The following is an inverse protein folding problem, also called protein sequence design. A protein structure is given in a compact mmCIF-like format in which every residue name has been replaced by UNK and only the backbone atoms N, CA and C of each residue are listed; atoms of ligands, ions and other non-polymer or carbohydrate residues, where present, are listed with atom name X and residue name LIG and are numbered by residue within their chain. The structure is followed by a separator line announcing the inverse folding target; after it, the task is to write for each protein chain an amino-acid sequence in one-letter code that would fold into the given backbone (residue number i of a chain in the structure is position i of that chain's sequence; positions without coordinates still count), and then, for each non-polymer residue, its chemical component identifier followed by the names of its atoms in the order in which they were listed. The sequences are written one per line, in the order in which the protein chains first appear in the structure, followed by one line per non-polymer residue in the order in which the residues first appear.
data_IF_255594291905
#
_entry.id   IF_255594291905
#
_cell.length_a   1.000
_cell.length_b   1.000
_cell.length_c   1.000
_cell.angle_alpha   90.00
_cell.angle_beta   90.00
_cell.angle_gamma   90.00
#
_symmetry.space_group_name_H-M   'P 1'
#
loop_
_entity.id
_entity.type
_entity.pdbx_description
1 polymer ?
#
# COMPACT_ATOMS: atom_id res chain seq x y z
N UNK A 1 -9.13 5.05 -7.78
CA UNK A 1 -9.80 5.75 -7.99
C UNK A 1 -11.45 5.26 -8.58
N UNK A 2 -12.94 6.10 -7.85
CA UNK A 2 -14.04 5.46 -8.43
C UNK A 2 -14.71 5.97 -9.32
N UNK A 3 -15.46 5.53 -10.01
CA UNK A 3 -15.92 5.48 -11.35
C UNK A 3 -15.59 7.40 -12.55
N UNK A 4 -15.44 8.08 -10.97
CA UNK A 4 -15.43 9.60 -11.74
C UNK A 4 -13.59 10.22 -11.66
N UNK A 5 -13.06 8.98 -11.41
CA UNK A 5 -11.62 9.46 -11.20
C UNK A 5 -10.59 9.04 -12.24
N UNK A 6 -10.80 8.43 -13.15
CA UNK A 6 -10.32 7.98 -14.33
C UNK A 6 -10.27 8.94 -15.62
N UNK A 7 -11.76 9.12 -15.98
CA UNK A 7 -11.99 10.34 -16.61
C UNK A 7 -10.83 11.50 -16.47
N UNK A 8 -11.20 11.69 -15.09
CA UNK A 8 -10.90 13.40 -15.00
C UNK A 8 -9.21 13.13 -14.77
N UNK A 9 -8.78 11.73 -14.72
CA UNK A 9 -7.14 11.63 -15.00
C UNK A 9 -6.50 11.61 -16.18
N UNK A 10 -7.92 11.24 -16.84
CA UNK A 10 -7.40 11.25 -18.80
C UNK A 10 -7.27 12.74 -19.06
N UNK A 11 -8.53 13.54 -18.73
CA UNK A 11 -8.29 15.07 -19.14
C UNK A 11 -7.48 15.36 -18.43
N UNK A 12 -6.64 15.35 -17.43
CA UNK A 12 -5.97 16.24 -16.75
C UNK A 12 -5.81 17.20 -15.57
N UNK A 13 -5.60 17.59 -14.88
CA UNK A 13 -5.36 18.65 -14.16
C UNK A 13 -6.46 18.89 -12.68
N UNK A 14 -7.31 17.54 -12.75
CA UNK A 14 -8.32 17.00 -11.88
C UNK A 14 -7.96 16.38 -10.82
N UNK A 15 -7.91 16.56 -9.52
CA UNK A 15 -7.39 15.76 -8.57
C UNK A 15 -8.56 15.65 -7.56
N UNK A 16 -9.55 16.19 -7.53
CA UNK A 16 -10.79 16.02 -6.90
C UNK A 16 -11.98 16.84 -7.35
N UNK A 17 -13.04 16.61 -7.25
CA UNK A 17 -14.33 17.38 -7.37
C UNK A 17 -14.43 18.65 -6.52
N UNK A 18 -14.28 19.76 -7.01
CA UNK A 18 -14.60 20.83 -6.33
C UNK A 18 -16.01 21.02 -5.98
N UNK A 19 -16.22 22.02 -4.96
CA UNK A 19 -17.85 22.60 -4.51
C UNK A 19 -18.08 24.12 -5.21
N UNK A 20 -18.69 24.53 -5.48
CA UNK A 20 -20.26 23.62 -6.26
C UNK A 20 -20.03 22.46 -7.53
N UNK A 21 -20.16 21.41 -7.08
CA UNK A 21 -20.29 20.55 -8.22
C UNK A 21 -20.72 21.10 -9.34
N UNK A 22 -21.73 21.69 -9.73
CA UNK A 22 -22.30 22.04 -10.84
C UNK A 22 -21.14 22.52 -12.30
N UNK A 23 -20.56 23.96 -11.52
CA UNK A 23 -19.75 24.86 -11.80
C UNK A 23 -18.13 23.86 -12.29
N UNK A 24 -17.74 23.30 -11.13
CA UNK A 24 -16.75 22.03 -11.55
C UNK A 24 -16.76 21.10 -12.75
N UNK A 25 -17.71 20.87 -12.56
CA UNK A 25 -18.29 19.58 -14.31
C UNK A 25 -18.50 20.65 -15.17
N UNK A 26 -19.09 21.58 -15.47
CA UNK A 26 -19.08 22.63 -16.45
C UNK A 26 -17.74 22.95 -16.84
N UNK A 27 -16.73 23.56 -16.05
CA UNK A 27 -15.69 24.00 -16.44
C UNK A 27 -14.48 22.71 -16.81
N UNK A 28 -14.59 21.51 -16.55
CA UNK A 28 -14.25 19.74 -16.65
C UNK A 28 -14.97 19.56 -18.36
N UNK A 29 -16.24 19.99 -18.52
CA UNK A 29 -17.13 19.31 -19.76
C UNK A 29 -16.14 20.82 -21.03
N UNK A 30 -15.91 22.11 -20.77
CA UNK A 30 -15.56 23.05 -21.41
C UNK A 30 -13.96 22.82 -21.75
N UNK A 31 -13.27 22.13 -20.62
CA UNK A 31 -11.81 21.88 -20.87
C UNK A 31 -11.64 20.77 -21.67
N UNK A 32 -12.80 19.62 -21.80
CA UNK A 32 -12.67 18.44 -21.99
C UNK A 32 -12.64 18.84 -24.01
N UNK A 33 -13.80 19.57 -23.89
CA UNK A 33 -14.22 20.17 -25.58
C UNK A 33 -12.82 20.80 -26.29
N UNK A 34 -12.24 21.92 -25.57
CA UNK A 34 -11.54 22.40 -25.99
C UNK A 34 -10.49 21.74 -26.31
N UNK A 35 -9.60 20.78 -25.77
CA UNK A 35 -9.07 19.89 -25.91
C UNK A 35 -9.14 19.03 -26.66
N UNK A 36 -10.20 18.42 -27.17
CA UNK A 36 -11.15 17.65 -28.22
C UNK A 36 -10.62 18.55 -30.05
N UNK A 37 -10.91 20.18 -29.36
CA UNK A 37 -11.22 20.73 -30.65
C UNK A 37 -9.51 21.28 -30.78
N UNK A 38 -9.24 21.52 -30.10
CA UNK A 38 -7.69 22.84 -30.42
C UNK A 38 -6.48 22.15 -30.13
N UNK A 39 -6.24 21.08 -28.85
CA UNK A 39 -4.96 20.31 -28.46
C UNK A 39 -4.60 19.53 -29.15
N UNK A 40 -3.33 19.70 -29.11
CA UNK A 40 -2.07 19.33 -30.17
C UNK A 40 -1.87 18.23 -29.69
N UNK A 41 -1.21 16.70 -30.50
CA UNK A 41 -0.94 15.64 -30.05
C UNK A 41 0.09 15.55 -29.04
N UNK A 42 1.28 16.34 -29.13
CA UNK A 42 2.22 16.84 -28.01
C UNK A 42 1.71 17.21 -27.01
N UNK A 43 0.28 17.74 -26.34
CA UNK A 43 -0.22 18.20 -24.99
C UNK A 43 -0.62 17.03 -24.12
N UNK A 44 -0.73 15.81 -24.91
CA UNK A 44 -1.05 14.80 -24.19
C UNK A 44 0.08 14.04 -23.28
N UNK A 45 0.13 13.03 -22.68
CA UNK A 45 1.05 12.06 -22.26
C UNK A 45 1.63 10.88 -22.95
N UNK A 46 2.52 10.42 -23.28
CA UNK A 46 2.94 9.72 -24.02
C UNK A 46 2.10 8.53 -23.33
N UNK A 47 2.43 8.27 -22.05
CA UNK A 47 2.10 7.05 -21.30
C UNK A 47 0.98 7.65 -20.09
N UNK A 48 -0.18 6.69 -20.10
CA UNK A 48 -0.95 7.21 -18.80
C UNK A 48 -1.09 6.32 -17.24
N UNK A 49 -0.67 6.46 -16.20
CA UNK A 49 -0.76 5.50 -15.03
C UNK A 49 -2.17 5.46 -14.99
N UNK A 50 -2.62 4.68 -14.43
CA UNK A 50 -4.21 4.51 -14.07
C UNK A 50 -4.55 3.74 -12.92
N UNK A 51 -4.76 3.88 -12.02
CA UNK A 51 -5.53 2.84 -10.46
C UNK A 51 -6.66 2.83 -10.90
N UNK A 52 -6.86 1.46 -11.09
CA UNK A 52 -8.47 0.46 -11.19
C UNK A 52 -8.41 0.48 -9.79
N UNK A 53 -9.47 0.92 -9.64
CA UNK A 53 -10.50 0.34 -7.90
C UNK A 53 -11.49 -0.41 -8.21
N UNK A 54 -11.90 -1.62 -7.05
CA UNK A 54 -12.87 -2.74 -7.30
C UNK A 54 -13.14 -3.22 -5.82
N UNK A 55 -14.94 -1.85 -5.50
CA UNK A 55 -15.36 -2.14 -4.54
C UNK A 55 -16.19 -3.12 -4.60
N UNK A 56 -16.96 -3.24 -5.87
CA UNK A 56 -17.60 -4.14 -5.92
C UNK A 56 -17.91 -5.01 -7.58
N UNK A 57 -19.03 -5.81 -7.56
CA UNK A 57 -18.77 -6.49 -8.93
C UNK A 57 -19.11 -5.82 -10.32
N UNK A 58 -18.68 -5.40 -11.14
CA UNK A 58 -18.25 -4.61 -12.43
C UNK A 58 -17.61 -3.60 -12.59
N UNK A 59 -17.29 -3.20 -11.20
CA UNK A 59 -16.33 -2.24 -11.63
C UNK A 59 -15.11 -1.69 -12.37
N UNK A 60 -14.50 -3.10 -12.56
CA UNK A 60 -13.43 -3.04 -13.35
C UNK A 60 -13.49 -3.50 -14.95
N UNK A 61 -14.87 -3.64 -15.11
CA UNK A 61 -15.52 -3.87 -16.32
C UNK A 61 -15.90 -2.39 -16.88
N UNK A 62 -16.52 -2.15 -15.96
CA UNK A 62 -16.92 -0.43 -16.40
C UNK A 62 -15.70 0.41 -16.82
N UNK A 63 -14.71 0.39 -15.63
CA UNK A 63 -13.08 0.93 -16.09
C UNK A 63 -12.58 0.96 -17.54
N UNK A 64 -12.44 -0.51 -17.71
CA UNK A 64 -11.78 -1.14 -18.99
C UNK A 64 -12.76 -0.87 -20.52
N UNK A 65 -14.10 -0.54 -19.91
CA UNK A 65 -14.71 0.51 -20.93
C UNK A 65 -14.53 1.85 -21.08
N UNK A 66 -13.96 2.30 -20.30
CA UNK A 66 -13.46 3.73 -20.11
C UNK A 66 -11.76 4.12 -21.48
N UNK A 67 -11.06 2.85 -20.39
CA UNK A 67 -10.16 2.67 -21.07
C UNK A 67 -8.85 1.58 -20.64
N UNK A 68 -8.71 0.92 -22.01
CA UNK A 68 -8.31 -0.84 -22.06
C UNK A 68 -6.62 -0.21 -22.06
N UNK A 69 -6.20 -0.38 -20.95
CA UNK A 69 -4.40 -0.81 -20.99
C UNK A 69 -3.73 -1.53 -21.93
N UNK A 70 -2.68 -1.41 -22.08
CA UNK A 70 -1.77 -1.97 -22.87
C UNK A 70 -1.06 -2.99 -21.26
N UNK A 71 -1.02 -2.48 -21.31
CA UNK A 71 -0.09 -2.90 -19.38
C UNK A 71 -1.13 -2.97 -18.73
N UNK A 72 -1.27 -4.35 -18.17
CA UNK A 72 -2.03 -4.33 -16.45
C UNK A 72 -1.05 -4.53 -15.85
N UNK A 73 -1.04 -3.92 -14.82
CA UNK A 73 -0.51 -4.90 -12.99
C UNK A 73 -1.10 -5.23 -12.22
N UNK A 74 -1.01 -6.01 -11.65
CA UNK A 74 -1.93 -6.83 -10.01
C UNK A 74 -0.76 -6.69 -9.48
N UNK A 75 -0.74 -5.98 -8.38
CA UNK A 75 0.32 -5.61 -7.11
C UNK A 75 0.13 -6.48 -6.14
N UNK A 76 -0.91 -6.54 -5.71
CA UNK A 76 -1.68 -8.11 -4.52
C UNK A 76 -2.89 -7.63 -4.78
N UNK A 77 -3.53 -8.84 -3.70
CA UNK A 77 -4.94 -8.70 -3.35
C UNK A 77 -5.13 -9.47 -2.21
N UNK A 78 -3.96 -10.17 -1.77
CA UNK A 78 -3.93 -10.58 -0.35
C UNK A 78 -5.34 -12.05 -0.08
N UNK A 79 -4.88 -12.67 0.86
CA UNK A 79 -5.70 -13.67 1.56
C UNK A 79 -6.84 -13.35 1.76
N UNK A 80 -7.36 -12.52 2.96
CA UNK A 80 -8.40 -11.51 2.34
C UNK A 80 -8.84 -9.92 2.32
N UNK A 81 -8.90 -9.95 0.99
CA UNK A 81 -9.05 -9.09 0.29
C UNK A 81 -10.46 -7.77 0.92
N UNK A 82 -9.97 -6.49 0.86
CA UNK A 82 -10.71 -5.61 1.18
C UNK A 82 -12.45 -5.89 0.60
N UNK A 83 -13.56 -4.94 1.12
CA UNK A 83 -14.82 -5.26 0.02
C UNK A 83 -15.14 -6.67 -0.25
N UNK A 84 -14.57 -8.02 0.49
CA UNK A 84 -14.73 -9.22 0.28
C UNK A 84 -16.73 -9.47 0.62
N UNK A 85 -17.15 -8.57 1.48
CA UNK A 85 -18.39 -8.61 1.63
C UNK A 85 -19.12 -7.84 0.38
N UNK A 86 -19.31 -7.08 -0.04
CA UNK A 86 -19.74 -6.95 -1.41
C UNK A 86 -19.96 -7.88 -2.64
N UNK A 87 -19.28 -8.82 -2.24
CA UNK A 87 -19.40 -9.94 -3.48
C UNK A 87 -19.79 -11.09 -3.13
N UNK A 88 -21.04 -12.09 -3.72
CA UNK A 88 -21.80 -13.16 -3.49
C UNK A 88 -20.83 -13.86 -3.24
N UNK A 89 -19.76 -14.41 -4.05
CA UNK A 89 -18.68 -15.23 -3.68
C UNK A 89 -17.49 -14.68 -2.90
N UNK A 90 -17.40 -13.90 -2.18
CA UNK A 90 -16.59 -13.48 -1.13
C UNK A 90 -15.41 -12.89 -1.68
N UNK A 91 -13.96 -13.66 -1.22
CA UNK A 91 -12.66 -13.69 -1.46
C UNK A 91 -12.38 -13.75 -3.05
N UNK A 92 -13.17 -14.93 -3.75
CA UNK A 92 -13.22 -15.20 -4.72
C UNK A 92 -13.92 -14.48 -5.85
N UNK A 93 -14.95 -13.47 -5.49
CA UNK A 93 -15.42 -12.83 -6.02
C UNK A 93 -14.08 -11.43 -6.33
N UNK A 94 -13.79 -11.12 -5.52
CA UNK A 94 -12.72 -9.78 -5.51
C UNK A 94 -11.72 -10.16 -6.50
N UNK A 95 -11.06 -11.60 -6.56
CA UNK A 95 -10.03 -12.13 -7.07
C UNK A 95 -10.60 -12.51 -8.73
N UNK A 96 -11.68 -12.62 -8.68
CA UNK A 96 -12.33 -12.47 -10.46
C UNK A 96 -12.29 -11.29 -10.73
N UNK A 97 -12.67 -10.41 -10.07
CA UNK A 97 -12.86 -8.88 -10.81
C UNK A 97 -11.83 -8.18 -10.88
N UNK A 98 -10.79 -8.32 -10.10
CA UNK A 98 -9.43 -7.83 -10.54
C UNK A 98 -8.70 -8.39 -11.24
N UNK A 99 -9.51 -9.58 -11.38
CA UNK A 99 -8.51 -10.15 -12.52
C UNK A 99 -9.03 -10.01 -14.29
N UNK A 100 -9.90 -9.34 -13.76
CA UNK A 100 -10.22 -8.83 -15.68
C UNK A 100 -9.69 -8.07 -15.92
N UNK A 101 -8.87 -6.99 -15.04
CA UNK A 101 -7.75 -6.49 -15.85
C UNK A 101 -6.71 -7.10 -16.40
N UNK A 102 -6.24 -8.06 -16.15
CA UNK A 102 -5.72 -8.66 -16.70
C UNK A 102 -5.87 -9.55 -17.87
N UNK A 103 -6.68 -10.08 -17.63
CA UNK A 103 -7.87 -10.87 -19.12
C UNK A 103 -8.37 -10.33 -20.04
N UNK A 104 -8.64 -9.01 -19.92
CA UNK A 104 -8.96 -8.00 -20.96
C UNK A 104 -7.69 -7.50 -21.69
N UNK A 105 -6.36 -7.98 -21.54
CA UNK A 105 -5.41 -8.41 -22.19
C UNK A 105 -5.05 -8.96 -23.45
N UNK A 106 -5.00 -8.26 -24.69
CA UNK A 106 -5.27 -9.36 -26.08
C UNK A 106 -3.30 -9.50 -26.39
N UNK A 107 -2.80 -10.25 -27.43
CA UNK A 107 -1.76 -10.87 -27.42
C UNK A 107 -0.40 -10.34 -27.69
N UNK A 108 -0.59 -8.58 -27.69
CA UNK A 108 0.22 -7.40 -27.97
C UNK A 108 0.43 -6.50 -26.92
N UNK A 109 -0.71 -6.91 -25.84
CA UNK A 109 -0.23 -6.07 -24.47
C UNK A 109 0.64 -6.97 -23.49
N UNK A 110 0.93 -6.68 -21.92
CA UNK A 110 1.20 -7.10 -21.24
C UNK A 110 1.14 -7.27 -20.20
N UNK A 111 0.88 -8.68 -19.37
CA UNK A 111 0.44 -8.40 -17.67
C UNK A 111 1.46 -8.52 -16.55
N UNK A 112 1.90 -7.60 -15.69
CA UNK A 112 2.64 -7.58 -14.75
C UNK A 112 2.18 -7.55 -13.38
N UNK A 113 2.42 -9.07 -12.77
CA UNK A 113 1.92 -9.99 -11.91
C UNK A 113 3.16 -10.39 -10.81
N UNK A 114 2.77 -10.50 -9.45
CA UNK A 114 2.96 -10.54 -8.36
C UNK A 114 3.04 -12.13 -7.88
N UNK A 115 4.33 -12.54 -7.99
CA UNK A 115 4.10 -14.57 -7.77
C UNK A 115 4.58 -14.41 -6.38
N UNK A 116 4.13 -13.39 -5.73
CA UNK A 116 4.36 -13.44 -4.02
C UNK A 116 2.76 -13.61 -3.19
N UNK A 117 2.42 -13.50 -4.17
CA UNK A 117 0.58 -13.11 -3.58
C UNK A 117 -0.35 -14.34 -4.30
N UNK A 118 -0.68 -15.19 -3.62
CA UNK A 118 -1.44 -16.15 -3.38
C UNK A 118 -2.29 -16.28 -4.43
N UNK A 119 -3.56 -15.24 -4.10
CA UNK A 119 -4.43 -14.87 -4.99
C UNK A 119 -4.37 -14.61 -6.11
N UNK A 120 -3.04 -13.89 -6.75
CA UNK A 120 -2.74 -13.20 -7.99
C UNK A 120 -2.31 -14.90 -8.65
N UNK A 121 -1.18 -15.62 -8.07
CA UNK A 121 -1.00 -16.92 -9.23
C UNK A 121 -2.33 -17.83 -9.35
N UNK A 122 -3.38 -17.51 -9.00
CA UNK A 122 -4.49 -18.52 -9.06
C UNK A 122 -5.29 -17.74 -10.56
N UNK A 123 -4.41 -16.59 -10.58
CA UNK A 123 -4.99 -15.64 -11.96
C UNK A 123 -3.93 -16.39 -13.12
N UNK A 124 -2.99 -16.39 -12.96
CA UNK A 124 -1.61 -16.86 -14.27
C UNK A 124 -2.15 -17.85 -15.37
N UNK A 125 -2.68 -18.86 -15.15
CA UNK A 125 -3.08 -19.91 -16.16
C UNK A 125 -4.40 -19.37 -17.16
N UNK A 126 -5.04 -17.98 -16.64
CA UNK A 126 -5.92 -17.72 -17.33
C UNK A 126 -5.64 -16.64 -18.12
N UNK A 127 -4.06 -16.02 -17.94
CA UNK A 127 -3.67 -14.81 -18.65
C UNK A 127 -3.40 -15.25 -20.04
N UNK A 128 -3.79 -14.38 -21.39
CA UNK A 128 -3.65 -14.50 -22.80
C UNK A 128 -2.32 -14.08 -23.29
N UNK A 129 -2.27 -12.71 -22.53
CA UNK A 129 -1.32 -11.73 -22.82
C UNK A 129 0.22 -11.97 -22.42
N UNK A 130 1.31 -11.74 -22.91
CA UNK A 130 2.65 -11.41 -22.78
C UNK A 130 2.69 -11.78 -21.09
N UNK A 131 3.31 -12.72 -20.35
CA UNK A 131 3.39 -12.05 -18.48
C UNK A 131 4.65 -12.20 -18.10
N UNK A 132 4.81 -10.95 -17.17
CA UNK A 132 6.04 -10.65 -16.83
C UNK A 132 5.78 -11.07 -15.58
N UNK A 133 6.69 -11.56 -14.61
CA UNK A 133 6.16 -11.89 -12.99
C UNK A 133 7.42 -11.52 -11.94
N UNK A 134 6.75 -10.72 -11.39
CA UNK A 134 8.00 -10.39 -10.16
C UNK A 134 7.50 -10.51 -9.00
N UNK A 135 8.49 -10.94 -7.69
CA UNK A 135 8.32 -11.21 -6.72
C UNK A 135 9.65 -11.97 -6.12
N UNK A 136 9.79 -12.84 -4.96
CA UNK A 136 10.89 -13.17 -4.13
C UNK A 136 10.86 -14.63 -4.50
N UNK A 137 9.54 -14.90 -4.89
CA UNK A 137 10.06 -16.06 -5.82
C UNK A 137 10.58 -17.00 -6.53
N UNK A 138 10.87 -18.13 -6.64
CA UNK A 138 11.97 -18.64 -7.50
C UNK A 138 11.05 -18.71 -9.32
N UNK A 139 11.65 -18.36 -10.50
CA UNK A 139 11.20 -18.31 -11.32
C UNK A 139 10.57 -16.78 -11.90
N UNK A 140 10.54 -15.76 -10.66
CA UNK A 140 10.09 -14.72 -10.95
C UNK A 140 11.44 -13.50 -11.94
N UNK A 141 10.76 -13.09 -13.21
CA UNK A 141 11.66 -12.20 -14.22
C UNK A 141 12.51 -11.21 -13.15
N UNK A 142 11.43 -10.67 -12.96
CA UNK A 142 12.35 -9.66 -11.77
C UNK A 142 12.39 -10.44 -10.30
N UNK A 143 13.42 -10.69 -9.88
CA UNK A 143 13.81 -11.05 -8.18
C UNK A 143 13.93 -10.52 -7.20
N UNK A 144 13.04 -10.44 -6.04
CA UNK A 144 13.57 -9.33 -5.05
C UNK A 144 14.07 -10.48 -4.12
N UNK A 145 15.60 -9.95 -3.54
CA UNK A 145 16.22 -10.58 -2.75
C UNK A 145 16.72 -9.92 -1.98
N UNK A 146 17.48 -9.99 -0.69
CA UNK A 146 18.40 -9.63 0.37
C UNK A 146 17.44 -8.36 0.53
N UNK A 147 16.02 -8.36 1.29
CA UNK A 147 15.42 -7.59 2.32
C UNK A 147 15.73 -7.19 3.05
N UNK A 148 16.23 -5.90 3.96
CA UNK A 148 16.63 -5.37 4.95
C UNK A 148 16.66 -4.43 5.30
N UNK A 149 16.27 -3.61 6.36
CA UNK A 149 16.81 -2.46 6.78
C UNK A 149 18.00 -1.51 6.57
N UNK A 150 18.11 -0.72 6.40
CA UNK A 150 19.35 -0.16 6.72
C UNK A 150 19.60 0.74 8.11
N UNK A 151 20.50 0.80 8.84
CA UNK A 151 20.27 1.48 10.09
C UNK A 151 21.92 2.22 10.44
N UNK A 152 21.39 3.51 10.63
CA UNK A 152 22.70 4.02 11.74
C UNK A 152 22.25 4.56 13.07
N UNK A 153 23.17 3.81 13.70
CA UNK A 153 23.19 3.75 15.12
C UNK A 153 21.64 2.58 15.01
N UNK A 154 20.82 3.82 16.22
CA UNK A 154 19.87 3.00 16.59
C UNK A 154 18.51 3.46 15.83
N UNK A 155 18.78 3.98 14.60
CA UNK A 155 17.90 4.79 13.36
C UNK A 155 17.65 4.02 12.07
N UNK A 156 16.60 3.68 11.78
CA UNK A 156 16.44 3.02 10.42
C UNK A 156 16.31 4.64 9.73
N UNK A 157 17.44 4.12 8.61
CA UNK A 157 17.41 4.89 7.39
C UNK A 157 16.72 4.63 6.34
N UNK A 158 16.06 3.19 6.33
CA UNK A 158 15.65 3.01 5.06
C UNK A 158 15.51 1.42 4.95
N UNK A 159 15.05 0.89 3.00
CA UNK A 159 14.90 -0.11 2.78
C UNK A 159 15.92 -0.58 1.75
N UNK A 160 16.91 -1.79 2.19
CA UNK A 160 17.29 -2.21 0.96
C UNK A 160 17.45 -3.18 0.32
N UNK A 161 17.43 -3.90 -0.77
CA UNK A 161 17.11 -5.04 -1.30
C UNK A 161 17.92 -5.20 -2.76
N UNK A 162 17.97 -5.94 -3.39
CA UNK A 162 18.52 -6.50 -4.95
C UNK A 162 17.43 -7.03 -5.35
N UNK A 163 17.59 -6.50 -6.52
CA UNK A 163 16.81 -6.70 -7.93
C UNK A 163 17.63 -7.88 -8.94
N UNK A 164 17.16 -8.93 -8.98
CA UNK A 164 17.80 -9.87 -10.30
C UNK A 164 16.97 -10.36 -11.13
N UNK A 165 17.48 -10.00 -12.52
CA UNK A 165 17.09 -10.33 -13.83
C UNK A 165 17.60 -11.40 -13.92
N UNK A 166 17.34 -11.84 -15.40
CA UNK A 166 18.41 -12.67 -16.38
C UNK A 166 19.55 -12.67 -16.43
N UNK A 167 19.95 -11.11 -16.66
CA UNK A 167 21.10 -10.30 -17.34
C UNK A 167 21.88 -9.58 -16.18
N UNK A 168 20.96 -9.16 -14.69
CA UNK A 168 21.84 -8.33 -13.75
C UNK A 168 21.58 -8.56 -12.02
N UNK A 169 22.28 -8.00 -11.38
CA UNK A 169 21.49 -8.22 -10.27
C UNK A 169 22.00 -6.78 -10.21
N UNK A 170 20.82 -5.75 -9.48
CA UNK A 170 20.69 -4.67 -8.95
C UNK A 170 20.62 -4.25 -7.72
N UNK A 171 21.63 -3.83 -6.95
CA UNK A 171 21.62 -3.03 -5.64
C UNK A 171 20.51 -2.00 -5.44
N UNK A 172 19.48 -1.99 -4.60
CA UNK A 172 18.80 -0.88 -4.17
C UNK A 172 18.63 -0.28 -2.87
N UNK A 173 18.34 1.17 -2.75
CA UNK A 173 18.22 1.78 -1.48
C UNK A 173 17.22 2.71 -1.34
N UNK A 174 16.48 2.48 -0.59
CA UNK A 174 14.93 3.26 -0.61
C UNK A 174 15.27 4.36 0.80
N UNK A 175 15.61 5.64 0.53
CA UNK A 175 15.49 5.92 2.25
C UNK A 175 14.30 6.23 2.47
N UNK A 176 14.05 6.66 3.76
CA UNK A 176 13.24 7.12 4.54
C UNK A 176 11.88 6.31 3.98
N UNK A 177 11.78 4.68 3.72
CA UNK A 177 10.88 4.14 3.65
C UNK A 177 10.97 2.81 4.72
N UNK A 178 10.21 2.46 5.20
CA UNK A 178 10.25 1.23 5.81
C UNK A 178 8.96 -0.03 5.26
N UNK A 179 8.36 -0.33 4.33
CA UNK A 179 7.72 -1.10 4.48
C UNK A 179 8.17 -2.42 3.63
N UNK A 180 8.44 -3.39 3.37
CA UNK A 180 9.01 -3.70 2.53
C UNK A 180 8.20 -4.18 0.86
N UNK A 181 6.87 -4.01 1.02
CA UNK A 181 6.03 -3.79 -0.02
C UNK A 181 6.12 -2.78 -1.12
N UNK A 182 7.18 -2.21 -0.87
CA UNK A 182 7.76 -1.12 -1.55
C UNK A 182 9.05 -2.06 -2.17
N UNK A 183 9.70 -3.02 -2.21
CA UNK A 183 10.16 -3.30 -2.88
C UNK A 183 9.47 -4.14 -4.00
N UNK A 184 8.56 -4.46 -3.95
CA UNK A 184 7.24 -4.85 -4.71
C UNK A 184 6.65 -4.06 -6.13
N UNK A 185 7.00 -2.85 -5.26
CA UNK A 185 6.25 -1.63 -6.21
C UNK A 185 7.62 -1.51 -6.90
N UNK A 186 8.77 -1.19 -6.38
CA UNK A 186 10.01 -1.06 -7.49
C UNK A 186 10.49 -2.05 -8.44
N UNK A 187 9.84 -3.57 -7.84
CA UNK A 187 9.76 -4.90 -9.19
C UNK A 187 9.18 -4.60 -10.19
N UNK A 188 7.70 -4.18 -9.04
CA UNK A 188 6.78 -3.91 -10.85
C UNK A 188 7.01 -2.74 -11.68
N UNK A 189 7.26 -1.49 -10.98
CA UNK A 189 7.69 -0.70 -12.22
C UNK A 189 9.14 -1.10 -13.05
N UNK A 190 10.12 -1.63 -12.70
CA UNK A 190 11.42 -1.81 -13.66
C UNK A 190 10.05 -3.37 -14.64
N UNK A 191 9.80 -4.00 -13.92
CA UNK A 191 8.29 -4.66 -15.30
C UNK A 191 7.82 -3.95 -16.02
N UNK A 192 7.40 -2.73 -15.46
CA UNK A 192 6.46 -2.08 -16.48
C UNK A 192 7.56 -1.04 -17.60
N UNK A 193 8.91 -0.78 -17.13
CA UNK A 193 10.26 -0.40 -17.91
C UNK A 193 10.11 -1.39 -18.97
N UNK A 194 10.21 -2.43 -18.88
CA UNK A 194 10.44 -3.86 -19.58
C UNK A 194 9.54 -3.96 -20.89
N UNK A 195 8.07 -3.76 -19.70
CA UNK A 195 6.91 -3.88 -20.87
C UNK A 195 6.94 -2.51 -22.38
N UNK A 196 8.22 -1.42 -21.77
CA UNK A 196 8.26 -0.10 -22.94
C UNK A 196 9.61 -0.37 -23.22
N UNK A 197 10.18 -1.38 -23.24
CA UNK A 197 11.42 -2.01 -23.88
C UNK A 197 12.62 -0.47 -23.22
N UNK A 198 12.42 -0.63 -21.94
CA UNK A 198 13.67 -0.08 -21.36
C UNK A 198 14.25 -1.03 -20.13
N UNK A 199 15.29 -0.79 -20.22
CA UNK A 199 16.54 -1.52 -19.57
C UNK A 199 16.16 -1.84 -18.16
N UNK A 200 16.28 -2.86 -17.38
CA UNK A 200 15.90 -2.74 -15.93
C UNK A 200 17.09 -1.70 -15.31
N UNK A 201 18.17 -1.41 -15.68
CA UNK A 201 19.30 -0.42 -15.57
C UNK A 201 18.76 1.14 -15.12
N UNK A 202 18.26 1.44 -16.58
CA UNK A 202 17.64 2.70 -17.11
C UNK A 202 16.16 2.99 -16.06
N UNK A 203 15.36 1.98 -16.14
CA UNK A 203 14.18 1.93 -15.20
C UNK A 203 14.30 2.20 -13.70
N UNK A 204 15.32 1.41 -13.03
CA UNK A 204 15.88 1.33 -11.70
C UNK A 204 16.07 2.75 -11.53
N UNK A 205 17.10 3.44 -12.18
CA UNK A 205 17.15 4.78 -12.17
C UNK A 205 16.53 5.82 -12.20
N UNK A 206 15.58 5.60 -13.12
CA UNK A 206 14.50 6.41 -13.30
C UNK A 206 13.72 6.80 -11.84
N UNK A 207 13.63 5.72 -11.07
CA UNK A 207 12.79 5.45 -10.40
C UNK A 207 13.37 5.83 -8.50
N UNK A 208 14.66 5.62 -9.05
CA UNK A 208 15.60 5.83 -7.69
C UNK A 208 15.59 7.60 -7.93
N UNK A 209 15.75 7.91 -8.87
CA UNK A 209 15.55 9.73 -9.13
C UNK A 209 14.56 10.33 -8.71
N UNK A 210 13.06 9.50 -8.88
CA UNK A 210 12.22 10.66 -8.31
C UNK A 210 11.16 9.60 -7.09
N UNK A 211 12.03 8.63 -6.65
CA UNK A 211 10.80 8.00 -5.53
C UNK A 211 10.84 8.96 -4.37
N UNK A 212 9.83 9.33 -3.98
CA UNK A 212 10.20 9.52 -2.47
C UNK A 212 8.72 9.16 -1.35
N UNK A 213 9.05 8.60 -0.48
CA UNK A 213 8.14 8.55 0.86
C UNK A 213 6.60 9.23 0.53
N UNK A 214 5.32 8.46 0.32
CA UNK A 214 4.41 9.35 0.73
C UNK A 214 3.81 9.17 2.13
N UNK A 215 3.34 10.48 2.97
CA UNK A 215 2.94 10.23 3.89
C UNK A 215 1.44 9.50 4.12
N UNK A 216 1.47 8.71 5.37
CA UNK A 216 0.58 7.45 5.39
C UNK A 216 0.68 6.28 4.65
N UNK A 217 2.13 6.04 4.16
CA UNK A 217 2.86 4.65 3.22
C UNK A 217 4.27 4.59 3.42
N UNK A 218 4.32 4.21 4.84
CA UNK A 218 5.17 3.76 5.11
C UNK A 218 6.80 4.42 5.40
N UNK A 219 6.04 5.87 5.57
CA UNK A 219 7.10 7.14 5.71
C UNK A 219 8.06 7.02 6.91
N UNK A 220 9.03 6.62 6.99
CA UNK A 220 9.45 6.59 8.26
C UNK A 220 10.31 8.64 8.81
N UNK A 221 9.06 9.05 9.62
CA UNK A 221 9.12 10.52 10.06
C UNK A 221 9.99 10.18 11.17
N UNK A 222 10.84 11.91 11.61
CA UNK A 222 11.07 11.81 13.12
C UNK A 222 10.28 12.39 14.03
N UNK A 223 10.25 11.80 15.70
CA UNK A 223 9.36 12.04 16.39
C UNK A 223 9.98 12.53 17.52
N UNK A 224 8.92 13.10 18.17
CA UNK A 224 9.47 13.50 19.73
C UNK A 224 9.97 12.67 20.22
N UNK A 225 11.17 13.02 21.29
CA UNK A 225 12.23 12.64 21.92
C UNK A 225 12.65 11.48 21.16
N UNK A 226 13.49 12.09 19.98
CA UNK A 226 14.23 11.38 19.47
C UNK A 226 13.96 10.12 18.52
N UNK A 227 12.70 9.72 18.42
CA UNK A 227 12.22 8.72 18.21
C UNK A 227 11.87 8.28 16.49
N UNK A 228 11.43 7.30 16.08
CA UNK A 228 11.09 7.04 14.44
C UNK A 228 9.71 6.91 14.30
N UNK A 229 8.29 7.79 13.68
CA UNK A 229 6.86 6.98 13.38
C UNK A 229 7.19 6.48 12.10
N UNK A 230 6.71 5.08 11.95
CA UNK A 230 6.73 5.01 10.94
C UNK A 230 4.74 4.96 10.32
N UNK A 231 4.60 5.85 9.77
CA UNK A 231 3.68 6.95 9.39
C UNK A 231 2.91 5.88 8.11
N UNK A 232 2.01 4.75 8.92
CA UNK A 232 1.19 3.88 8.11
C UNK A 232 -0.57 4.27 8.19
N UNK A 233 -0.92 5.56 8.56
CA UNK A 233 -1.84 5.75 8.89
C UNK A 233 -2.65 6.51 7.76
N UNK A 234 -2.15 6.04 6.42
CA UNK A 234 -3.38 6.33 5.66
C UNK A 234 -5.25 5.40 5.66
N UNK A 235 -4.11 3.84 5.75
CA UNK A 235 -5.31 2.71 5.52
C UNK A 235 -4.93 1.76 6.22
N UNK A 236 -5.65 0.31 6.38
CA UNK A 236 -5.02 -0.65 7.03
C UNK A 236 -6.36 -1.89 6.24
N UNK A 237 -5.31 -3.29 6.02
CA UNK A 237 -5.99 -3.90 5.38
C UNK A 237 -4.98 -5.44 5.88
N UNK A 238 -5.72 -6.42 6.13
CA UNK A 238 -5.08 -7.33 6.91
C UNK A 238 -3.34 -7.92 6.08
N UNK A 239 -3.23 -7.68 5.15
CA UNK A 239 -2.24 -7.97 4.25
C UNK A 239 -1.20 -6.88 4.74
N UNK A 240 -1.44 -5.42 4.78
CA UNK A 240 -0.65 -4.43 4.72
C UNK A 240 -0.46 -4.71 6.18
N UNK A 241 -1.29 -4.53 7.09
CA UNK A 241 -0.80 -4.36 8.55
C UNK A 241 0.50 -6.33 8.71
N UNK A 242 -0.31 -6.98 8.18
CA UNK A 242 1.10 -8.73 8.60
C UNK A 242 2.02 -7.90 8.17
N UNK A 243 2.77 -7.24 6.77
CA UNK A 243 3.50 -7.22 6.19
C UNK A 243 4.41 -5.59 7.08
N UNK A 244 3.58 -4.66 7.58
CA UNK A 244 3.47 -3.77 8.45
C UNK A 244 4.47 -4.32 9.93
N UNK A 245 3.51 -5.03 10.35
CA UNK A 245 4.09 -5.69 11.71
C UNK A 245 5.58 -6.69 11.30
N UNK A 246 5.66 -7.59 10.46
CA UNK A 246 6.57 -8.48 10.00
C UNK A 246 7.98 -7.51 9.81
N UNK A 247 7.86 -6.68 9.37
CA UNK A 247 9.15 -5.77 8.93
C UNK A 247 9.45 -5.00 10.21
N UNK A 248 8.63 -4.95 11.33
CA UNK A 248 9.18 -4.42 12.81
C UNK A 248 10.21 -5.59 13.07
N UNK A 249 10.02 -7.13 12.89
CA UNK A 249 10.96 -7.64 13.07
C UNK A 249 12.22 -8.02 12.67
N UNK A 250 12.63 -7.18 12.07
CA UNK A 250 13.78 -7.24 11.31
C UNK A 250 14.45 -5.91 11.76
N UNK A 251 13.98 -5.16 12.48
CA UNK A 251 14.64 -3.96 13.44
C UNK A 251 15.04 -4.30 14.76
N UNK A 252 16.59 -4.32 14.87
CA UNK A 252 17.07 -4.80 15.89
C UNK A 252 17.59 -3.24 16.93
N UNK A 253 17.36 -3.08 18.63
CA UNK A 253 17.61 -2.68 19.40
C UNK A 253 16.44 -1.55 20.00
N UNK A 254 16.06 -0.74 19.24
CA UNK A 254 14.85 0.10 19.43
C UNK A 254 13.67 -0.70 20.41
N UNK A 255 12.96 0.19 21.35
CA UNK A 255 11.88 -0.82 21.77
C UNK A 255 10.60 0.24 20.57
N UNK A 256 9.99 -1.27 20.69
CA UNK A 256 8.89 -0.99 19.54
C UNK A 256 7.62 -0.71 20.27
N UNK A 257 6.99 0.46 19.57
CA UNK A 257 5.46 0.72 19.86
C UNK A 257 4.59 0.18 18.73
N UNK A 258 3.67 -0.42 18.75
CA UNK A 258 2.43 -0.32 17.49
C UNK A 258 1.12 0.67 17.97
N UNK A 259 0.95 1.45 17.56
CA UNK A 259 -0.65 2.19 17.34
C UNK A 259 -1.52 1.73 16.04
N UNK A 260 -2.61 0.61 16.86
CA UNK A 260 -3.09 -0.01 15.47
C UNK A 260 -4.64 0.81 15.50
N UNK A 261 -5.24 0.91 14.40
CA UNK A 261 -6.78 1.39 14.40
C UNK A 261 -7.44 -0.24 13.59
N UNK A 262 -8.74 0.38 13.81
CA UNK A 262 -9.99 -0.75 13.03
C UNK A 262 -9.58 -1.25 11.95
N UNK A 263 -9.70 -2.19 11.29
CA UNK A 263 -9.41 -2.47 10.14
C UNK A 263 -10.56 -2.96 9.75
N UNK A 264 -11.52 -2.08 8.64
CA UNK A 264 -12.54 -1.86 7.97
C UNK A 264 -12.92 -2.83 6.70
N UNK A 265 -13.87 -2.50 6.60
CA UNK A 265 -14.87 -3.67 5.27
C UNK A 265 -14.26 -4.88 4.40
N UNK A 266 -14.11 -5.62 6.07
CA UNK A 266 -13.38 -6.99 6.27
C UNK A 266 -14.65 -7.97 5.94
N UNK A 267 -16.21 -7.39 6.78
CA UNK A 267 -16.97 -8.39 6.25
C UNK A 267 -17.30 -9.49 7.70
N UNK A 268 -17.43 -10.77 7.35
CA UNK A 268 -17.26 -11.88 8.01
C UNK A 268 -15.67 -12.01 8.79
N UNK A 269 -14.79 -10.98 7.90
CA UNK A 269 -13.50 -11.87 7.98
C UNK A 269 -12.98 -10.68 9.10
N UNK A 270 -13.68 -9.66 9.44
CA UNK A 270 -13.46 -8.92 10.59
C UNK A 270 -12.77 -9.47 11.87
N UNK A 271 -13.62 -10.53 12.91
CA UNK A 271 -12.61 -10.97 13.76
C UNK A 271 -11.69 -11.68 13.78
N UNK A 272 -11.66 -12.56 13.11
CA UNK A 272 -10.71 -13.50 12.50
C UNK A 272 -9.11 -12.60 12.26
N UNK A 273 -9.52 -11.61 11.39
CA UNK A 273 -8.50 -10.58 11.08
C UNK A 273 -7.41 -10.14 12.18
N UNK A 274 -8.60 -9.23 12.99
CA UNK A 274 -8.30 -8.38 14.09
C UNK A 274 -7.39 -9.70 15.11
N UNK A 275 -8.06 -11.13 15.05
CA UNK A 275 -7.29 -11.61 15.72
C UNK A 275 -5.60 -11.90 15.31
N UNK A 276 -5.85 -12.66 14.29
CA UNK A 276 -4.31 -12.27 13.25
C UNK A 276 -3.32 -11.67 13.55
N UNK A 277 -4.06 -10.29 13.24
CA UNK A 277 -2.88 -9.11 13.99
C UNK A 277 -2.71 -8.56 15.91
N UNK A 278 -3.55 -9.02 16.31
CA UNK A 278 -3.22 -8.90 17.37
C UNK A 278 -2.23 -10.27 17.91
N UNK A 279 -2.26 -11.39 17.84
CA UNK A 279 -1.49 -12.70 17.70
C UNK A 279 0.46 -12.32 17.35
N UNK A 280 -0.05 -11.80 15.89
CA UNK A 280 1.33 -11.03 15.23
C UNK A 280 1.66 -10.13 15.94
N UNK A 281 1.12 -9.10 16.57
CA UNK A 281 1.70 -7.52 17.46
C UNK A 281 2.23 -8.15 18.45
N UNK A 282 1.64 -8.98 19.69
CA UNK A 282 2.01 -9.97 20.63
C UNK A 282 3.93 -10.54 20.40
N UNK A 283 4.50 -11.02 19.35
CA UNK A 283 5.44 -10.63 18.94
C UNK A 283 6.31 -9.95 18.29
N UNK A 284 5.86 -8.77 17.81
CA UNK A 284 6.29 -8.14 16.91
C UNK A 284 6.98 -6.50 17.92
N UNK A 285 6.25 -6.65 18.99
CA UNK A 285 6.06 -4.81 19.56
C UNK A 285 6.33 -5.37 21.35
N UNK A 286 6.51 -4.31 21.69
CA UNK A 286 6.94 -4.18 23.55
C UNK A 286 5.82 -3.36 23.91
N UNK A 287 5.29 -2.96 23.06
CA UNK A 287 4.27 -2.05 23.61
C UNK A 287 2.80 -2.00 22.70
N UNK A 288 1.37 -2.32 22.60
CA UNK A 288 0.37 -2.58 21.68
C UNK A 288 -0.53 -1.52 22.37
N UNK A 289 -1.14 -0.21 21.10
CA UNK A 289 -2.18 0.49 21.63
C UNK A 289 -2.98 0.63 20.54
N UNK A 290 -4.52 -0.07 21.19
CA UNK A 290 -5.65 0.16 20.11
C UNK A 290 -6.45 0.98 19.98
N UNK A 291 -6.91 1.01 18.68
CA UNK A 291 -7.73 1.99 18.83
C UNK A 291 -8.74 1.93 17.98
N UNK A 292 -10.32 2.18 18.46
CA UNK A 292 -11.38 2.12 17.92
C UNK A 292 -12.30 0.67 18.37
N UNK A 293 -13.18 0.09 17.82
CA UNK A 293 -14.04 -1.06 18.61
C UNK A 293 -13.73 -1.95 18.20
N UNK A 294 -13.47 -2.68 16.96
CA UNK A 294 -12.97 -3.64 16.38
C UNK A 294 -11.39 -4.09 16.80
N UNK A 295 -10.87 -3.10 16.84
CA UNK A 295 -9.27 -3.46 16.96
C UNK A 295 -9.01 -3.89 18.80
N UNK A 296 -10.01 -3.85 20.00
CA UNK A 296 -10.26 -4.59 20.97
C UNK A 296 -9.82 -5.74 21.13
N UNK A 297 -10.35 -6.30 19.94
CA UNK A 297 -9.92 -7.72 19.66
C UNK A 297 -8.86 -8.21 19.64
N UNK A 298 -7.64 -7.50 18.95
CA UNK A 298 -5.84 -7.29 18.89
C UNK A 298 -5.95 -7.68 19.84
N UNK A 299 -5.92 -6.10 20.65
CA UNK A 299 -6.18 -5.79 22.13
C UNK A 299 -5.43 -7.57 22.88
N UNK A 300 -7.51 -8.07 23.22
CA UNK A 300 -7.57 -9.86 23.82
C UNK A 300 -6.50 -10.44 23.26
N UNK A 301 -6.50 -10.43 21.83
CA UNK A 301 -5.34 -11.90 21.44
C UNK A 301 -4.37 -11.70 21.73
N UNK A 302 -4.01 -10.25 21.92
CA UNK A 302 -2.48 -9.89 22.12
C UNK A 302 -2.45 -10.20 23.99
N UNK A 303 -3.21 -10.15 24.60
CA UNK A 303 -2.95 -10.75 26.04
C UNK A 303 -3.09 -12.18 25.93
N UNK A 304 -4.12 -12.49 25.99
CA UNK A 304 -4.10 -14.14 24.97
C UNK A 304 -2.65 -15.35 24.69
N UNK A 305 -1.85 -13.80 23.85
CA UNK A 305 -1.21 -14.70 23.32
C UNK A 305 0.45 -14.45 24.65
N UNK A 306 0.00 -13.87 25.83
CA UNK A 306 1.07 -13.48 26.81
C UNK A 306 1.68 -12.28 26.83
N UNK A 307 1.21 -11.14 25.96
CA UNK A 307 1.33 -9.77 26.54
C UNK A 307 1.07 -9.22 27.72
N UNK A 308 1.92 -8.41 28.40
CA UNK A 308 1.69 -8.01 29.60
C UNK A 308 0.55 -7.06 29.81
N UNK A 309 -0.38 -7.00 30.90
CA UNK A 309 -1.22 -6.19 30.46
C UNK A 309 -1.06 -4.70 30.80
N UNK A 310 0.36 -4.58 31.12
CA UNK A 310 0.68 -2.68 31.58
C UNK A 310 1.35 -2.64 29.61
N UNK A 311 1.18 -3.57 28.82
CA UNK A 311 2.01 -3.28 27.85
C UNK A 311 0.86 -3.05 26.82
N UNK A 312 -0.36 -3.62 26.90
CA UNK A 312 -1.80 -3.09 25.77
C UNK A 312 -2.99 -2.65 26.41
N UNK A 313 -2.77 -0.82 25.65
CA UNK A 313 -3.66 -0.35 26.13
C UNK A 313 -4.84 -0.37 25.27
N UNK A 314 -6.18 0.01 25.24
CA UNK A 314 -7.47 -0.27 24.63
C UNK A 314 -8.14 1.02 24.50
N UNK A 315 -8.03 2.17 23.51
CA UNK A 315 -8.84 3.40 23.48
C UNK A 315 -9.95 3.32 22.08
N UNK A 316 -10.99 3.83 22.57
CA UNK A 316 -11.96 4.68 21.25
C UNK A 316 -11.59 5.38 20.23
N UNK A 317 -10.90 6.12 20.68
CA UNK A 317 -10.58 7.56 19.54
C UNK A 317 -9.09 7.37 18.87
N UNK A 318 -9.02 8.18 18.22
CA UNK A 318 -7.32 8.29 17.92
C UNK A 318 -6.88 9.25 18.92
N UNK A 319 -7.46 10.17 19.33
CA UNK A 319 -7.04 11.03 20.77
C UNK A 319 -6.81 10.34 21.85
N UNK A 320 -7.82 9.57 22.11
CA UNK A 320 -7.16 8.73 23.37
C UNK A 320 -5.97 7.90 23.18
N UNK A 321 -5.53 7.49 21.88
CA UNK A 321 -4.91 6.64 21.70
C UNK A 321 -3.22 7.46 21.82
N UNK A 322 -3.35 9.17 21.27
CA UNK A 322 -2.15 9.60 21.10
C UNK A 322 -2.08 10.25 22.71
N UNK A 323 -3.17 10.31 23.67
CA UNK A 323 -2.59 10.93 25.17
C UNK A 323 -2.13 9.39 25.99
N UNK A 324 -2.48 8.24 25.63
CA UNK A 324 -2.01 6.83 26.04
C UNK A 324 -0.24 7.19 25.38
N UNK A 325 -0.49 6.94 24.45
CA UNK A 325 1.20 6.70 23.44
C UNK A 325 2.22 8.36 24.11
N UNK A 326 1.53 9.47 24.03
CA UNK A 326 2.68 10.27 25.15
C UNK A 326 2.91 10.15 26.79
N UNK A 327 2.18 9.15 27.19
CA UNK A 327 2.32 9.13 28.53
C UNK A 327 3.17 7.16 28.56
N UNK A 328 3.12 6.76 27.49
CA UNK A 328 4.17 5.39 27.55
C UNK A 328 5.55 5.70 26.67
N UNK A 329 5.59 6.38 25.82
CA UNK A 329 6.85 6.82 24.79
C UNK A 329 8.01 6.98 25.40
N UNK A 330 9.39 6.45 25.00
CA UNK A 330 10.22 6.70 25.58
C UNK A 330 11.43 7.53 24.31
N UNK A 331 12.45 8.14 24.89
CA UNK A 331 13.44 8.63 23.73
C UNK A 331 14.21 7.16 22.72
N UNK A 332 13.84 7.54 21.75
CA UNK A 332 14.59 6.70 20.46
C UNK A 332 13.72 4.93 20.81
N UNK A 333 12.34 5.01 20.89
CA UNK A 333 10.96 4.43 20.61
C UNK A 333 11.25 4.32 19.07
N UNK A 334 10.94 3.18 18.50
CA UNK A 334 10.18 3.23 17.19
C UNK A 334 8.53 2.49 16.89
N UNK A 335 7.81 3.66 16.41
CA UNK A 335 6.19 3.57 16.78
C UNK A 335 6.12 3.42 15.55
N UNK A 336 5.01 2.14 15.16
CA UNK A 336 3.93 1.78 13.87
C UNK A 336 2.78 2.62 14.11
N UNK A 337 2.33 3.69 13.52
CA UNK A 337 1.07 3.96 13.35
C UNK A 337 0.41 3.43 12.27
N UNK A 338 -0.88 2.32 12.30
CA UNK A 338 -1.96 1.97 11.38
C UNK A 338 -2.79 1.92 11.63
N UNK A 339 -4.23 2.32 10.62
CA UNK A 339 -5.54 2.10 10.76
C UNK A 339 -5.99 2.68 9.78
N UNK A 340 -7.42 2.15 9.57
CA UNK A 340 -8.59 2.14 8.46
C UNK A 340 -8.62 3.96 8.38
N UNK A 341 -8.60 4.84 7.11
CA UNK A 341 -8.75 6.23 6.91
C UNK A 341 -9.69 6.95 8.35
N UNK A 342 -10.98 6.60 8.23
CA UNK A 342 -11.92 6.87 9.18
C UNK A 342 -11.20 6.89 10.49
N UNK A 343 -10.85 6.56 10.91
CA UNK A 343 -9.73 6.17 12.36
C UNK A 343 -9.11 7.44 12.51
N UNK A 344 -8.40 7.85 11.89
CA UNK A 344 -7.96 9.66 12.02
C UNK A 344 -6.92 9.23 12.48
N UNK A 345 -6.22 8.30 12.28
CA UNK A 345 -4.74 7.99 13.29
C UNK A 345 -3.40 9.01 12.43
N UNK A 346 -4.13 10.04 11.28
CA UNK A 346 -2.59 10.63 10.96
C UNK A 346 -3.04 11.98 11.60
N UNK A 347 -3.80 12.03 12.95
CA UNK A 347 -3.43 13.24 13.95
C UNK A 347 -2.26 12.68 14.93
N UNK A 348 -2.41 11.65 14.98
CA UNK A 348 -1.21 11.11 16.06
C UNK A 348 -0.39 10.82 15.58
N UNK A 349 0.01 10.79 13.76
CA UNK A 349 1.31 11.12 13.36
C UNK A 349 1.46 12.52 13.35
N UNK A 350 0.85 13.59 13.08
CA UNK A 350 1.00 14.90 13.00
C UNK A 350 1.55 15.45 14.57
N UNK A 351 0.75 15.11 15.52
CA UNK A 351 1.08 15.37 17.01
C UNK A 351 2.34 15.13 16.90
N UNK A 352 2.85 13.34 16.99
CA UNK A 352 3.62 12.64 17.54
C UNK A 352 5.06 13.00 16.98
N UNK A 353 5.00 14.03 15.33
CA UNK A 353 6.17 14.95 14.40
C UNK A 353 6.39 15.84 14.97
N UNK A 354 5.39 16.63 15.56
CA UNK A 354 5.67 17.96 15.88
C UNK A 354 7.39 18.29 16.85
N UNK A 355 8.22 18.34 16.12
CA UNK A 355 9.29 18.88 16.54
C UNK A 355 8.75 20.31 17.55
N UNK A 356 9.04 20.25 18.85
CA UNK A 356 9.42 21.31 19.89
C UNK A 356 9.41 22.94 19.02
N UNK A 357 8.66 23.62 18.53
CA UNK A 357 8.62 25.42 18.24
C UNK A 357 9.77 25.80 19.73
#
# INVERSE_FOLDING_TARGET
MRGGGVPLAIIGGYQRIETPALWFWLRVIAHALWQLAFARKDAFPEVLVLEYAADKPGDISYLLSIAKPHVGVISAIGSVPVHAEQYPTGTEGVIREKGKLVFALGAGDTAVVNADDVSVKTLLSKIRARTIVFGQSHGSAVRITHISHTMKGDKIEGLVFKLETASTSLPVFLPHVFSVAHASAVAAGVCVGEAFDINAIDALQAIEASYAPIGGRSAILEGMKDTQIIDESYNSSPLALETALQSLTSVYGPRKIAVLGDMLELGPYTIQAHKDAGALAARCVDVLITVGNRARIMAQEALDKGMSENAVHVCETARDGLEILQKVFRKGDVILIKGSHSIGLESVVQEMTKVGK
#
